data_IF_301969298109
#
_entry.id   IF_301969298109
#
_cell.length_a   1.000
_cell.length_b   1.000
_cell.length_c   1.000
_cell.angle_alpha   90.00
_cell.angle_beta   90.00
_cell.angle_gamma   90.00
#
_symmetry.space_group_name_H-M   'P 1'
#
loop_
_entity.id
_entity.type
_entity.pdbx_description
1 polymer ?
#
# COMPACT_ATOMS: atom_id res chain seq x y z
N UNK A 1 -26.30 22.86 18.35
CA UNK A 1 -25.08 22.19 19.19
C UNK A 1 -24.96 21.06 19.69
N UNK A 2 -25.38 19.86 18.99
CA UNK A 2 -24.97 18.26 19.54
C UNK A 2 -24.06 17.78 18.61
N UNK A 3 -24.28 18.26 17.02
CA UNK A 3 -22.70 17.62 16.54
C UNK A 3 -21.52 17.74 16.59
N UNK A 4 -21.14 19.38 17.14
CA UNK A 4 -19.70 19.68 17.25
C UNK A 4 -19.24 18.95 18.42
N UNK A 5 -20.14 18.32 19.36
CA UNK A 5 -19.50 17.83 20.33
C UNK A 5 -19.11 16.38 20.01
N UNK A 6 -19.86 15.59 19.44
CA UNK A 6 -19.01 14.30 18.65
C UNK A 6 -17.64 14.27 18.18
N UNK A 7 -17.48 14.91 16.71
CA UNK A 7 -16.29 15.24 16.35
C UNK A 7 -15.02 15.83 17.41
N UNK A 8 -15.43 16.42 17.96
CA UNK A 8 -14.44 16.83 19.11
C UNK A 8 -13.88 15.64 20.24
N UNK A 9 -14.85 14.83 20.30
CA UNK A 9 -14.70 13.47 21.29
C UNK A 9 -13.88 12.88 20.66
N UNK A 10 -14.06 12.32 19.25
CA UNK A 10 -13.58 11.76 18.10
C UNK A 10 -12.12 11.59 18.45
N UNK A 11 -11.56 13.22 17.88
CA UNK A 11 -10.65 13.84 18.00
C UNK A 11 -9.72 13.81 18.98
N UNK A 12 -10.37 13.73 20.48
CA UNK A 12 -9.89 14.10 21.82
C UNK A 12 -9.49 12.31 22.34
N UNK A 13 -10.47 11.48 21.46
CA UNK A 13 -10.08 10.23 21.83
C UNK A 13 -9.05 9.53 20.98
N UNK A 14 -8.99 10.15 19.72
CA UNK A 14 -7.69 9.84 19.18
C UNK A 14 -6.41 10.12 19.24
N UNK A 15 -6.40 11.63 20.13
CA UNK A 15 -5.08 12.11 20.32
C UNK A 15 -5.17 11.44 21.60
N UNK A 16 -6.12 10.84 22.41
CA UNK A 16 -5.65 10.58 24.18
C UNK A 16 -5.53 8.87 24.05
N UNK A 17 -5.76 8.33 22.95
CA UNK A 17 -5.88 7.07 22.85
C UNK A 17 -4.29 6.60 22.05
N UNK A 18 -4.49 6.95 21.17
CA UNK A 18 -3.13 6.65 19.96
C UNK A 18 -2.03 7.28 20.75
N UNK A 19 -1.86 8.74 21.17
CA UNK A 19 -0.72 8.83 21.68
C UNK A 19 -0.42 8.38 22.72
N UNK A 20 -1.05 8.09 23.49
CA UNK A 20 -0.62 7.16 25.37
C UNK A 20 -0.49 5.66 24.75
N UNK A 21 -1.29 4.93 23.87
CA UNK A 21 -0.83 3.45 23.80
C UNK A 21 0.54 3.15 22.76
N UNK A 22 0.73 4.47 22.01
CA UNK A 22 2.18 4.35 21.51
C UNK A 22 3.33 4.93 22.62
N UNK A 23 3.13 5.69 23.05
CA UNK A 23 3.84 5.45 24.18
C UNK A 23 4.73 4.35 25.47
N UNK A 24 3.22 3.57 26.01
CA UNK A 24 3.51 3.32 26.91
C UNK A 24 3.88 1.60 26.39
N UNK A 25 3.67 1.42 25.28
CA UNK A 25 4.10 0.13 24.72
C UNK A 25 5.34 -0.31 24.41
N UNK A 26 6.13 -0.83 25.48
CA UNK A 26 7.36 -1.88 25.31
C UNK A 26 8.04 -1.85 23.92
N UNK A 27 8.87 -0.91 24.22
CA UNK A 27 9.59 -0.44 22.67
C UNK A 27 10.68 -1.73 22.23
N UNK A 28 10.44 -2.98 22.49
CA UNK A 28 10.34 -4.04 21.77
C UNK A 28 9.27 -4.76 20.95
N UNK A 29 8.12 -4.16 21.55
CA UNK A 29 6.81 -4.68 20.83
C UNK A 29 6.56 -3.91 19.69
N UNK A 30 6.67 -2.55 19.76
CA UNK A 30 7.07 -1.44 18.90
C UNK A 30 7.63 -1.86 17.70
N UNK A 31 9.17 -2.19 17.73
CA UNK A 31 9.88 -2.54 16.88
C UNK A 31 9.05 -3.77 15.96
N UNK A 32 8.45 -4.68 16.84
CA UNK A 32 7.73 -5.96 15.89
C UNK A 32 6.75 -5.67 15.43
N UNK A 33 5.79 -4.42 15.47
CA UNK A 33 5.10 -4.11 15.21
C UNK A 33 5.39 -3.04 14.04
N UNK A 34 6.02 -2.54 13.66
CA UNK A 34 7.33 -1.62 12.61
C UNK A 34 7.43 -2.81 11.24
N UNK A 35 7.94 -4.13 11.87
CA UNK A 35 8.62 -4.39 10.83
C UNK A 35 7.44 -5.26 10.40
N UNK A 36 6.24 -6.15 11.34
CA UNK A 36 5.73 -7.28 11.13
C UNK A 36 3.95 -6.68 11.41
N UNK A 37 3.05 -7.33 10.42
CA UNK A 37 2.08 -7.00 10.79
C UNK A 37 1.33 -7.29 11.62
N UNK A 38 0.29 -6.98 12.78
CA UNK A 38 0.12 -7.72 14.08
C UNK A 38 -0.47 -8.96 13.77
N UNK A 39 -0.95 -9.39 13.08
CA UNK A 39 -1.44 -11.08 12.83
C UNK A 39 -0.10 -11.56 12.74
N UNK A 40 0.91 -11.45 11.85
CA UNK A 40 2.37 -11.83 11.50
C UNK A 40 3.03 -12.06 12.55
N UNK A 41 3.35 -10.67 13.31
CA UNK A 41 3.92 -11.11 14.84
C UNK A 41 3.61 -11.59 15.46
N UNK A 42 2.53 -12.23 15.83
CA UNK A 42 2.53 -13.59 16.28
C UNK A 42 2.61 -14.87 16.17
N UNK A 43 2.49 -15.14 14.98
CA UNK A 43 3.18 -16.65 14.46
C UNK A 43 4.53 -17.25 14.63
N UNK A 44 4.80 -18.07 14.42
CA UNK A 44 6.32 -19.01 14.53
C UNK A 44 6.74 -18.44 13.46
N UNK A 45 8.50 -18.51 13.55
CA UNK A 45 9.14 -18.23 12.72
C UNK A 45 8.87 -18.77 10.93
N UNK A 46 8.42 -20.04 11.28
CA UNK A 46 8.48 -20.89 9.94
C UNK A 46 7.09 -20.15 9.40
N UNK A 47 5.88 -20.00 9.60
CA UNK A 47 4.97 -18.88 8.91
C UNK A 47 5.26 -17.77 8.61
N UNK A 48 5.78 -16.93 9.13
CA UNK A 48 5.98 -15.65 8.97
C UNK A 48 7.28 -15.62 7.70
N UNK A 49 8.36 -16.45 7.34
CA UNK A 49 8.46 -17.21 6.38
C UNK A 49 8.00 -17.49 5.37
N UNK A 50 7.03 -18.35 5.57
CA UNK A 50 5.98 -18.83 4.14
C UNK A 50 5.22 -17.75 3.83
N UNK A 51 4.68 -16.96 4.48
CA UNK A 51 3.49 -15.55 4.07
C UNK A 51 4.61 -14.94 3.57
N UNK A 52 5.75 -14.01 3.74
CA UNK A 52 6.55 -13.52 3.30
C UNK A 52 6.92 -13.83 1.77
N UNK A 53 7.73 -15.49 1.49
CA UNK A 53 7.48 -15.53 0.45
C UNK A 53 6.18 -16.37 -0.46
N UNK A 54 5.17 -16.66 -0.11
CA UNK A 54 4.38 -16.20 -0.92
C UNK A 54 3.97 -15.00 -1.40
N UNK A 55 3.82 -14.26 -0.64
CA UNK A 55 3.22 -13.01 -0.98
C UNK A 55 4.31 -12.05 -1.96
N UNK A 56 5.79 -12.45 -1.76
CA UNK A 56 6.62 -11.98 -2.77
C UNK A 56 6.65 -12.70 -4.21
N UNK A 57 6.19 -13.55 -4.10
CA UNK A 57 6.27 -14.93 -5.13
C UNK A 57 4.93 -14.01 -5.83
N UNK A 58 3.62 -13.42 -5.03
CA UNK A 58 2.51 -13.11 -5.53
C UNK A 58 2.51 -11.31 -5.97
N UNK A 59 3.65 -10.94 -5.71
CA UNK A 59 4.17 -9.46 -5.99
C UNK A 59 5.13 -9.56 -7.73
N UNK A 60 5.79 -10.60 -7.51
CA UNK A 60 6.58 -11.10 -8.93
C UNK A 60 5.50 -11.87 -10.18
N UNK A 61 4.20 -12.21 -9.81
CA UNK A 61 3.55 -12.98 -10.62
C UNK A 61 2.59 -12.02 -11.11
N UNK A 62 2.37 -10.70 -10.07
CA UNK A 62 1.60 -9.19 -10.85
C UNK A 62 2.42 -8.63 -11.62
N UNK A 63 3.37 -8.32 -11.12
CA UNK A 63 3.89 -7.39 -12.20
C UNK A 63 4.57 -8.33 -13.02
N UNK A 64 4.38 -9.52 -13.90
CA UNK A 64 5.07 -10.62 -15.01
C UNK A 64 3.47 -10.71 -15.71
N UNK A 65 2.40 -10.71 -14.90
CA UNK A 65 1.39 -11.55 -15.65
C UNK A 65 0.17 -10.08 -15.69
N UNK A 66 0.09 -9.37 -15.02
CA UNK A 66 -0.87 -7.88 -14.54
C UNK A 66 -0.90 -7.12 -14.84
N UNK A 67 0.40 -6.99 -16.42
CA UNK A 67 0.09 -5.88 -17.01
C UNK A 67 -0.47 -5.90 -18.08
N UNK A 68 -1.25 -5.32 -18.80
CA UNK A 68 -1.80 -5.12 -19.82
C UNK A 68 -2.23 -3.75 -20.46
N UNK A 69 -1.68 -3.47 -21.41
CA UNK A 69 -2.24 -2.33 -22.41
C UNK A 69 -3.78 -2.44 -23.05
N UNK A 70 -4.73 -1.53 -23.05
CA UNK A 70 -5.80 -1.70 -23.14
C UNK A 70 -5.73 -0.03 -23.96
N UNK A 71 -5.98 0.09 -25.85
CA UNK A 71 -5.80 1.59 -26.33
C UNK A 71 -4.34 1.66 -25.70
N UNK A 72 -4.47 2.83 -25.45
CA UNK A 72 -2.75 4.06 -25.12
C UNK A 72 -2.73 3.74 -23.34
N UNK A 73 -3.74 3.35 -22.77
CA UNK A 73 -3.73 2.68 -21.19
C UNK A 73 -2.74 1.53 -20.81
N UNK A 74 -2.02 2.01 -20.15
CA UNK A 74 -1.42 0.57 -19.48
C UNK A 74 -1.90 0.19 -17.96
N UNK A 75 -2.83 -0.73 -17.85
CA UNK A 75 -3.54 -1.04 -16.85
C UNK A 75 -2.02 -1.70 -15.78
N UNK A 76 -2.27 -1.86 -14.72
CA UNK A 76 -1.35 -2.85 -14.06
C UNK A 76 -1.77 -3.25 -12.71
N UNK A 77 -2.00 -4.03 -12.15
CA UNK A 77 -2.83 -4.48 -10.50
C UNK A 77 -1.73 -4.57 -9.69
N UNK A 78 -0.08 -3.89 -10.07
CA UNK A 78 1.07 -4.31 -8.72
C UNK A 78 0.59 -3.02 -7.52
N UNK A 79 -0.74 -1.86 -8.05
CA UNK A 79 -0.47 -1.24 -6.71
C UNK A 79 -1.44 -2.04 -5.59
N UNK A 80 -2.67 -2.38 -6.23
CA UNK A 80 -3.53 -3.75 -5.34
C UNK A 80 -2.55 -4.62 -4.60
N UNK A 81 -2.07 -5.80 -5.44
CA UNK A 81 -0.95 -6.27 -4.54
C UNK A 81 0.01 -5.42 -3.85
N UNK A 82 0.52 -5.00 -4.21
CA UNK A 82 1.47 -3.96 -3.46
C UNK A 82 0.85 -3.41 -1.86
N UNK A 83 0.08 -2.98 -1.84
CA UNK A 83 -1.07 -2.85 -0.83
C UNK A 83 -1.68 -3.63 -0.12
N UNK A 84 -2.05 -4.65 -0.37
CA UNK A 84 -1.85 -6.20 -0.08
C UNK A 84 -1.00 -6.63 1.02
N UNK A 85 -0.22 -6.73 0.27
CA UNK A 85 1.34 -7.47 0.89
C UNK A 85 1.60 -6.57 2.24
N UNK A 86 1.70 -5.10 2.13
CA UNK A 86 1.79 -4.24 3.03
C UNK A 86 1.32 -4.44 4.48
N UNK A 87 -0.39 -4.63 4.28
CA UNK A 87 -1.43 -4.87 5.04
C UNK A 87 -1.03 -6.01 5.92
N UNK A 88 -0.49 -7.12 4.84
CA UNK A 88 -0.61 -8.71 5.31
C UNK A 88 0.61 -9.06 6.16
N UNK A 89 1.78 -8.65 5.35
CA UNK A 89 2.92 -9.07 6.20
C UNK A 89 3.43 -7.52 7.45
N UNK A 90 3.10 -6.74 6.37
CA UNK A 90 3.84 -5.47 7.64
C UNK A 90 4.61 -4.27 6.74
N UNK A 91 4.84 -3.48 7.08
CA UNK A 91 5.28 -2.10 6.46
C UNK A 91 6.40 -2.94 5.83
N UNK A 92 7.68 -3.18 6.77
CA UNK A 92 8.64 -2.97 6.42
C UNK A 92 9.31 -4.52 5.32
N UNK A 93 8.62 -5.64 5.93
CA UNK A 93 8.65 -6.64 4.98
C UNK A 93 8.28 -6.73 3.64
N UNK A 94 6.67 -5.81 3.92
CA UNK A 94 6.02 -5.36 2.54
C UNK A 94 6.72 -4.58 1.69
N UNK A 95 7.51 -3.60 1.91
CA UNK A 95 8.73 -2.91 1.02
C UNK A 95 9.47 -3.89 0.30
N UNK A 96 10.44 -4.60 1.33
CA UNK A 96 11.22 -5.64 0.91
C UNK A 96 10.73 -6.50 -0.49
N UNK A 97 9.23 -7.03 0.02
CA UNK A 97 9.10 -7.93 -0.71
C UNK A 97 8.40 -7.52 -2.25
N UNK A 98 8.09 -6.23 -2.46
CA UNK A 98 7.24 -5.94 -3.63
C UNK A 98 8.50 -4.75 -4.15
N UNK A 99 9.77 -4.65 -3.38
CA UNK A 99 10.74 -4.04 -4.05
C UNK A 99 11.69 -5.29 -4.97
N UNK A 100 11.91 -5.91 -4.50
CA UNK A 100 12.16 -7.35 -5.03
C UNK A 100 11.18 -7.66 -5.88
N UNK A 101 9.99 -7.84 -5.77
CA UNK A 101 9.30 -8.66 -6.75
C UNK A 101 9.16 -7.81 -8.21
N UNK A 102 9.39 -6.27 -7.76
CA UNK A 102 9.06 -5.68 -9.11
C UNK A 102 11.12 -6.14 -9.75
N UNK A 103 11.84 -5.51 -9.03
CA UNK A 103 13.51 -6.42 -9.28
C UNK A 103 13.38 -7.78 -10.55
N UNK A 104 12.93 -8.93 -9.57
CA UNK A 104 13.09 -10.03 -10.55
C UNK A 104 12.04 -10.26 -11.04
N UNK A 105 10.83 -9.67 -11.31
CA UNK A 105 9.67 -9.29 -12.09
C UNK A 105 10.33 -9.10 -13.65
N UNK A 106 10.97 -8.06 -13.07
CA UNK A 106 11.54 -7.19 -14.34
C UNK A 106 12.88 -7.92 -15.49
N UNK A 107 13.74 -8.54 -14.19
CA UNK A 107 14.79 -9.84 -14.52
C UNK A 107 14.57 -10.75 -15.73
N UNK A 108 12.63 -11.35 -15.89
CA UNK A 108 12.34 -12.25 -16.05
C UNK A 108 11.65 -11.79 -17.33
N UNK A 109 11.05 -10.73 -17.26
CA UNK A 109 10.50 -10.10 -18.68
C UNK A 109 10.67 -8.24 -19.01
N UNK A 110 12.21 -8.21 -18.98
CA UNK A 110 12.57 -7.01 -19.81
C UNK A 110 11.63 -6.05 -20.33
N UNK A 111 11.33 -7.00 -21.71
CA UNK A 111 10.35 -6.06 -22.94
C UNK A 111 11.45 -5.83 -22.94
N UNK A 112 12.61 -5.75 -23.33
CA UNK A 112 13.66 -4.79 -24.24
C UNK A 112 14.05 -3.50 -23.37
N UNK A 113 13.28 -2.89 -22.44
CA UNK A 113 13.49 -1.72 -22.01
C UNK A 113 14.55 -1.68 -20.41
N UNK A 114 15.44 -0.80 -20.10
CA UNK A 114 16.01 -0.48 -19.02
C UNK A 114 15.14 -0.77 -17.73
N UNK A 115 15.79 -1.38 -16.80
CA UNK A 115 14.86 -1.29 -15.67
C UNK A 115 14.85 0.28 -14.80
N UNK A 116 13.96 0.40 -14.27
CA UNK A 116 13.27 1.83 -14.14
C UNK A 116 13.12 1.41 -12.06
N UNK A 117 14.16 1.52 -11.18
CA UNK A 117 14.80 1.67 -9.83
C UNK A 117 13.32 2.65 -9.50
N UNK A 118 12.79 3.35 -9.18
CA UNK A 118 11.84 4.18 -8.90
C UNK A 118 10.28 3.67 -8.75
N UNK A 119 10.24 2.74 -10.11
CA UNK A 119 9.23 1.99 -10.38
C UNK A 119 8.76 0.65 -9.12
N UNK A 120 10.07 0.17 -8.73
CA UNK A 120 10.12 -1.22 -7.91
C UNK A 120 9.99 -0.12 -6.49
N UNK A 121 10.84 0.87 -6.12
CA UNK A 121 10.75 1.96 -4.99
C UNK A 121 9.34 2.13 -4.65
N UNK A 122 8.33 3.13 -5.45
CA UNK A 122 7.29 3.10 -5.46
C UNK A 122 6.27 1.80 -4.96
N UNK A 123 6.82 0.78 -5.50
CA UNK A 123 5.63 0.16 -5.46
C UNK A 123 6.09 -0.08 -3.54
N UNK A 124 7.38 -0.72 -2.90
CA UNK A 124 7.91 -0.38 -1.76
C UNK A 124 7.25 0.58 -1.05
N UNK A 125 7.29 1.54 -1.31
CA UNK A 125 6.17 3.00 -0.50
C UNK A 125 5.00 2.36 -0.83
N UNK A 126 4.16 2.04 -1.65
CA UNK A 126 2.64 1.72 -1.40
C UNK A 126 2.44 0.38 -0.44
N UNK A 127 3.15 -0.13 -0.20
CA UNK A 127 3.50 -1.62 0.53
C UNK A 127 3.99 -0.85 2.20
N UNK A 128 4.35 -0.16 2.31
CA UNK A 128 4.94 0.67 3.73
C UNK A 128 3.89 1.58 3.94
N UNK A 129 3.71 2.68 3.12
CA UNK A 129 2.32 3.16 3.81
C UNK A 129 1.25 2.51 4.25
N UNK A 130 0.34 1.68 3.14
CA UNK A 130 -0.59 0.81 3.55
C UNK A 130 -0.46 -0.01 5.19
N UNK A 131 0.56 -0.88 4.85
CA UNK A 131 1.27 -1.30 6.31
C UNK A 131 1.27 -0.95 7.72
N UNK A 132 1.47 0.51 7.38
CA UNK A 132 1.60 1.69 8.38
C UNK A 132 0.62 2.01 8.67
N UNK A 133 -0.43 2.56 7.43
CA UNK A 133 -1.88 2.95 8.23
C UNK A 133 -2.65 1.97 8.74
N UNK A 134 -2.70 0.57 8.15
CA UNK A 134 -3.91 -0.18 8.52
C UNK A 134 -3.42 -0.83 9.81
N UNK A 135 -2.55 -1.36 10.02
CA UNK A 135 -1.79 -2.14 11.25
C UNK A 135 -1.07 -0.73 12.40
N UNK A 136 -0.64 0.26 12.27
CA UNK A 136 -0.02 1.45 12.99
C UNK A 136 -1.44 1.44 13.94
N UNK A 137 -2.31 2.26 13.34
CA UNK A 137 -4.08 2.70 13.55
C UNK A 137 -4.62 1.92 14.42
N UNK A 138 -4.96 2.19 16.00
CA UNK A 138 -5.76 1.16 16.19
C UNK A 138 -7.32 1.52 16.00
N UNK A 139 -8.30 0.58 15.64
CA UNK A 139 -9.45 0.76 15.16
C UNK A 139 -10.64 0.63 16.02
N UNK A 140 -10.54 0.83 17.12
CA UNK A 140 -11.59 0.51 18.35
C UNK A 140 -12.84 -0.09 18.19
N UNK A 141 -12.85 -1.22 17.22
CA UNK A 141 -14.06 -1.96 16.84
C UNK A 141 -15.31 -1.78 16.00
N UNK A 142 -14.80 -0.09 15.43
CA UNK A 142 -15.86 0.91 14.55
C UNK A 142 -15.31 0.32 13.25
N UNK A 143 -16.15 -0.74 12.65
CA UNK A 143 -16.14 -0.84 10.70
C UNK A 143 -15.78 0.14 10.25
N UNK A 144 -16.36 1.17 10.24
CA UNK A 144 -16.29 2.54 9.39
C UNK A 144 -15.12 3.03 9.48
N UNK A 145 -14.04 2.72 10.74
CA UNK A 145 -12.57 3.47 10.73
C UNK A 145 -11.73 2.52 9.80
N UNK A 146 -12.33 1.25 9.37
CA UNK A 146 -11.68 0.59 8.76
C UNK A 146 -11.22 1.04 7.10
N UNK A 147 -12.61 1.62 6.98
CA UNK A 147 -13.09 2.63 5.50
C UNK A 147 -12.56 3.85 5.47
N UNK A 148 -12.25 4.66 5.99
CA UNK A 148 -11.28 5.61 6.54
C UNK A 148 -9.68 5.32 6.19
N UNK A 149 -8.80 4.30 6.75
CA UNK A 149 -8.01 4.14 6.71
C UNK A 149 -7.79 3.79 5.50
N UNK A 150 -8.70 2.81 4.76
CA UNK A 150 -8.37 2.30 3.86
C UNK A 150 -8.07 3.64 2.77
N UNK A 151 -9.32 4.58 2.97
CA UNK A 151 -9.47 5.87 2.26
C UNK A 151 -7.84 6.57 2.12
N UNK A 152 -7.43 6.96 3.35
CA UNK A 152 -6.21 7.58 3.88
C UNK A 152 -5.20 6.99 2.75
N UNK A 153 -5.04 5.23 2.99
CA UNK A 153 -4.19 4.50 2.34
C UNK A 153 -3.72 5.04 0.86
N UNK A 154 -5.18 5.12 0.09
CA UNK A 154 -5.60 5.19 -1.20
C UNK A 154 -5.26 6.80 -1.99
N UNK A 155 -5.58 7.69 -1.20
CA UNK A 155 -4.67 8.78 -1.29
C UNK A 155 -3.60 9.25 -1.35
N UNK A 156 -2.82 8.86 0.14
CA UNK A 156 -1.90 9.17 -0.09
C UNK A 156 -1.04 8.01 -1.11
N UNK A 157 -1.16 7.05 -0.94
CA UNK A 157 -0.39 6.14 -1.69
C UNK A 157 -0.38 6.90 -3.82
N UNK A 158 -1.65 7.78 -3.56
CA UNK A 158 -1.88 8.07 -5.04
C UNK A 158 -0.85 9.22 -5.26
N UNK A 159 -0.94 10.01 -3.83
CA UNK A 159 0.09 11.60 -3.81
C UNK A 159 1.73 11.11 -3.87
N UNK A 160 1.95 10.20 -2.96
CA UNK A 160 3.37 10.10 -3.31
C UNK A 160 3.75 9.01 -3.98
N UNK A 161 2.98 7.85 -4.64
CA UNK A 161 3.85 7.36 -5.61
C UNK A 161 3.30 7.58 -6.74
N UNK A 162 2.57 7.98 -7.11
CA UNK A 162 1.93 8.54 -8.43
C UNK A 162 1.91 9.65 -8.95
N UNK A 163 1.99 10.80 -7.86
CA UNK A 163 1.85 11.66 -8.30
C UNK A 163 3.73 12.28 -7.92
N UNK A 164 4.15 12.19 -6.66
CA UNK A 164 5.12 12.87 -6.40
C UNK A 164 6.42 11.70 -7.31
N UNK A 165 6.47 10.63 -6.86
CA UNK A 165 7.49 9.74 -7.12
C UNK A 165 7.50 8.83 -8.62
N UNK A 166 6.76 8.73 -9.00
CA UNK A 166 6.55 7.77 -10.63
C UNK A 166 6.38 9.35 -11.97
N UNK A 167 5.51 10.10 -11.95
CA UNK A 167 5.33 10.98 -12.37
C UNK A 167 6.66 12.10 -12.53
N UNK A 168 7.65 12.21 -11.08
CA UNK A 168 8.58 13.51 -11.21
C UNK A 168 9.80 12.92 -12.20
N UNK A 169 9.79 11.44 -11.99
CA UNK A 169 10.72 10.66 -12.10
C UNK A 169 10.73 10.45 -13.84
N UNK A 170 9.84 10.25 -14.30
CA UNK A 170 9.21 9.98 -15.57
C UNK A 170 9.82 11.52 -16.18
N UNK A 171 8.92 12.45 -15.86
CA UNK A 171 9.43 13.92 -16.19
C UNK A 171 10.70 14.29 -16.42
N UNK A 172 11.46 14.13 -15.62
CA UNK A 172 13.04 14.42 -14.89
C UNK A 172 13.56 14.04 -16.41
N UNK A 173 13.33 12.83 -16.35
CA UNK A 173 14.13 11.43 -17.36
C UNK A 173 13.35 11.84 -18.96
N UNK A 174 11.77 12.12 -19.07
CA UNK A 174 11.75 11.59 -20.54
C UNK A 174 10.91 13.53 -20.55
N UNK A 175 10.28 13.65 -20.08
CA UNK A 175 9.95 15.08 -20.49
C UNK A 175 10.29 16.28 -20.98
N UNK A 176 9.73 17.25 -22.02
CA UNK A 176 10.49 18.30 -22.46
C UNK A 176 9.67 19.58 -22.01
N UNK A 177 8.69 18.95 -21.86
CA UNK A 177 7.40 20.19 -21.73
C UNK A 177 7.24 20.37 -20.06
N UNK A 178 6.51 21.59 -19.43
CA UNK A 178 6.41 21.80 -18.41
C UNK A 178 5.85 20.34 -17.19
N UNK A 179 6.14 20.50 -15.81
CA UNK A 179 5.59 19.61 -15.15
C UNK A 179 4.35 19.54 -14.98
N UNK A 180 3.62 20.76 -14.68
CA UNK A 180 2.16 20.60 -14.67
C UNK A 180 1.40 20.03 -15.82
N UNK A 181 1.69 20.21 -17.14
CA UNK A 181 1.58 19.94 -18.37
C UNK A 181 1.98 18.32 -18.41
N UNK A 182 2.66 17.81 -18.09
CA UNK A 182 3.41 16.67 -18.01
C UNK A 182 2.55 15.66 -17.42
N UNK A 183 2.05 16.37 -15.59
CA UNK A 183 1.03 15.61 -15.12
C UNK A 183 -0.51 15.07 -15.69
N UNK A 184 -0.74 16.73 -16.16
CA UNK A 184 -1.77 16.23 -16.64
C UNK A 184 -2.00 15.47 -17.78
N UNK A 185 -1.04 14.83 -18.85
CA UNK A 185 -1.06 14.06 -19.76
C UNK A 185 -0.51 12.79 -19.43
N UNK A 186 -0.20 12.61 -18.46
CA UNK A 186 0.15 11.39 -18.00
C UNK A 186 -0.99 10.81 -16.98
N UNK A 187 -1.70 11.61 -16.40
CA UNK A 187 -3.00 11.10 -15.82
C UNK A 187 -4.08 10.64 -16.32
N UNK A 188 -4.52 11.86 -17.20
CA UNK A 188 -5.60 11.51 -18.38
C UNK A 188 -5.48 11.40 -19.38
N UNK A 189 -4.34 11.19 -20.05
CA UNK A 189 -4.10 11.01 -21.53
C UNK A 189 -3.73 9.49 -21.36
N UNK A 190 -2.45 9.13 -20.99
CA UNK A 190 -2.21 7.58 -20.22
C UNK A 190 -2.75 7.04 -19.32
N UNK A 191 -3.96 7.42 -18.58
CA UNK A 191 -4.66 6.79 -18.07
C UNK A 191 -4.84 5.94 -16.55
N UNK A 192 -3.85 7.01 -16.07
CA UNK A 192 -3.09 6.52 -14.61
C UNK A 192 -4.22 6.93 -13.26
N UNK A 193 -4.99 7.41 -14.04
CA UNK A 193 -6.29 7.88 -12.84
C UNK A 193 -6.90 6.81 -13.01
N UNK A 194 -7.27 5.88 -14.47
CA UNK A 194 -8.45 4.58 -14.03
C UNK A 194 -7.50 3.44 -13.61
N UNK A 195 -5.84 3.53 -13.83
CA UNK A 195 -5.28 2.78 -12.81
C UNK A 195 -5.50 2.46 -12.01
N UNK A 196 -5.03 3.83 -10.95
CA UNK A 196 -5.33 3.45 -10.00
C UNK A 196 -7.13 3.58 -9.44
N UNK A 197 -7.89 4.16 -10.17
CA UNK A 197 -9.18 3.66 -9.25
C UNK A 197 -9.75 2.18 -9.73
N UNK A 198 -9.38 1.81 -10.65
CA UNK A 198 -9.15 -0.16 -10.39
C UNK A 198 -8.52 -0.75 -9.73
N UNK A 199 -7.34 -0.20 -9.35
CA UNK A 199 -6.73 -1.06 -8.13
C UNK A 199 -7.19 -0.62 -6.69
N UNK A 200 -8.07 0.70 -6.75
CA UNK A 200 -8.24 0.78 -5.57
C UNK A 200 -9.87 0.62 -5.42
N UNK A 201 -10.21 0.12 -6.37
CA UNK A 201 -11.86 -0.47 -6.45
C UNK A 201 -11.21 -2.08 -5.84
N UNK A 202 -10.56 -2.47 -6.15
CA UNK A 202 -10.27 -3.80 -6.21
C UNK A 202 -9.85 -3.99 -4.42
N UNK A 203 -9.34 -3.05 -3.83
CA UNK A 203 -8.78 -2.94 -2.72
C UNK A 203 -10.21 -2.56 -1.77
N UNK A 204 -10.90 -1.82 -1.92
CA UNK A 204 -11.92 -2.04 -0.94
C UNK A 204 -13.10 -2.87 -0.98
N UNK A 205 -12.96 -4.00 -2.25
CA UNK A 205 -13.64 -4.87 -2.87
C UNK A 205 -13.45 -6.14 -1.79
N UNK A 206 -12.08 -6.21 -1.96
CA UNK A 206 -11.07 -7.66 -1.76
C UNK A 206 -10.71 -7.62 -0.01
N UNK A 207 -10.13 -6.47 -0.02
CA UNK A 207 -9.56 -6.12 1.12
C UNK A 207 -10.50 -6.19 2.75
N UNK A 208 -11.88 -6.09 2.74
CA UNK A 208 -12.85 -6.32 3.93
C UNK A 208 -13.26 -8.11 3.67
N UNK A 209 -13.00 -8.61 2.38
CA UNK A 209 -13.39 -10.34 2.35
C UNK A 209 -11.83 -11.02 3.02
N UNK A 210 -11.04 -10.59 2.59
CA UNK A 210 -9.40 -10.95 3.32
C UNK A 210 -9.83 -10.80 5.02
N UNK A 211 -10.01 -9.82 5.60
CA UNK A 211 -10.21 -9.42 6.79
C UNK A 211 -10.90 -10.37 7.94
N UNK A 212 -12.16 -11.20 7.12
CA UNK A 212 -13.01 -12.10 7.89
C UNK A 212 -12.39 -13.25 7.31
N UNK A 213 -10.95 -13.78 6.93
CA UNK A 213 -10.76 -15.30 6.79
C UNK A 213 -9.67 -15.11 8.29
N UNK A 214 -10.08 -16.56 8.77
CA UNK A 214 -9.75 -16.21 10.20
C UNK A 214 -8.34 -16.10 10.41
N UNK A 215 -7.40 -16.99 9.55
CA UNK A 215 -6.18 -16.79 9.81
C UNK A 215 -5.33 -15.72 8.71
N UNK A 216 -5.69 -15.19 8.51
CA UNK A 216 -5.44 -13.48 8.02
C UNK A 216 -6.41 -12.33 8.64
N UNK A 217 -6.99 -12.72 9.87
CA UNK A 217 -7.85 -12.04 10.32
C UNK A 217 -7.09 -10.70 10.64
N UNK A 218 -7.03 -9.22 9.45
CA UNK A 218 -6.72 -8.19 9.77
C UNK A 218 -7.67 -7.61 11.13
N UNK A 219 -7.17 -7.42 12.76
CA UNK A 219 -7.96 -6.70 13.75
C UNK A 219 -8.15 -5.33 13.15
N UNK A 220 -9.82 -5.89 12.92
CA UNK A 220 -11.00 -4.35 12.56
C UNK A 220 -10.95 -4.06 13.97
N UNK A 221 -10.22 -4.01 15.13
CA UNK A 221 -10.35 -3.85 16.50
C UNK A 221 -9.53 -2.81 17.01
#
# INVERSE_FOLDING_TARGET
MYEAKWIYQAFADLSKGGFYYFMSTDRRQRWKELVFSKTLARKGKAHKIAYIAVMTALCVVANMFFEFKFMDTQFSLTIFVSALTGILIGPLFGFIACFLGDLVGFLYHSAGFMYMPWIGLSMGIVALLSGFIMNGINGNGKPWLFYVKLAIVCVLTFLVCTVAINTTAFWLLYAKVGYWEYLIVRLFAQGQIWNNVVNYALLFLILPIVSKIKPLKIYIN
#
